data_IF_975207588313
#
_entry.id   IF_975207588313
#
_cell.length_a   1.000
_cell.length_b   1.000
_cell.length_c   1.000
_cell.angle_alpha   90.00
_cell.angle_beta   90.00
_cell.angle_gamma   90.00
#
_symmetry.space_group_name_H-M   'P 1'
#
loop_
_entity.id
_entity.type
_entity.pdbx_description
1 polymer ?
#
# COMPACT_ATOMS: atom_id res chain seq x y z
N UNK A 1 6.89 -18.81 22.67
CA UNK A 1 5.94 -19.06 20.97
C UNK A 1 4.85 -19.34 20.48
N UNK A 2 4.86 -18.44 19.33
CA UNK A 2 3.43 -18.19 19.10
C UNK A 2 3.01 -19.44 17.95
N UNK A 3 2.08 -18.82 17.71
CA UNK A 3 1.60 -20.05 16.48
C UNK A 3 1.35 -19.30 15.26
N UNK A 4 1.17 -18.02 15.41
CA UNK A 4 1.36 -17.16 14.38
C UNK A 4 2.16 -15.47 14.43
N UNK A 5 3.02 -15.02 13.90
CA UNK A 5 3.61 -13.95 13.90
C UNK A 5 3.61 -13.06 12.89
N UNK A 6 2.91 -11.85 12.74
CA UNK A 6 1.95 -10.67 12.00
C UNK A 6 2.86 -9.97 11.48
N UNK A 7 3.15 -9.90 10.04
CA UNK A 7 4.86 -8.27 10.73
C UNK A 7 3.80 -7.41 9.58
N UNK A 8 3.43 -6.62 9.79
CA UNK A 8 2.76 -5.29 10.03
C UNK A 8 1.27 -4.98 10.33
N UNK A 9 0.75 -3.88 10.43
CA UNK A 9 -0.47 -3.60 11.50
C UNK A 9 -1.25 -2.77 10.33
N UNK A 10 -1.61 -3.24 8.95
CA UNK A 10 -2.33 -2.72 8.33
C UNK A 10 -3.62 -3.44 8.26
N UNK A 11 -4.70 -3.19 7.20
CA UNK A 11 -5.90 -4.02 7.47
C UNK A 11 -5.70 -5.82 7.12
N UNK A 12 -4.51 -5.87 6.41
CA UNK A 12 -4.35 -7.34 6.22
C UNK A 12 -3.70 -7.88 7.39
N UNK A 13 -3.03 -7.26 7.82
CA UNK A 13 -2.42 -8.47 9.54
C UNK A 13 -3.54 -8.18 10.47
N UNK A 14 -3.96 -6.84 10.58
CA UNK A 14 -5.01 -7.24 11.44
C UNK A 14 -6.14 -7.78 11.31
N UNK A 15 -6.86 -7.94 10.21
CA UNK A 15 -7.65 -8.76 10.43
C UNK A 15 -7.07 -10.15 10.13
N UNK A 16 -5.96 -10.56 9.43
CA UNK A 16 -5.74 -12.18 9.78
C UNK A 16 -5.78 -12.32 11.25
N UNK A 17 -5.19 -11.37 12.09
CA UNK A 17 -5.17 -11.69 13.68
C UNK A 17 -6.23 -11.77 14.06
N UNK A 18 -7.42 -11.11 13.60
CA UNK A 18 -8.41 -11.37 14.40
C UNK A 18 -9.12 -12.92 14.10
N UNK A 19 -8.88 -13.61 12.19
CA UNK A 19 -9.31 -14.58 12.24
C UNK A 19 -8.86 -15.75 13.07
N UNK A 20 -7.11 -15.49 13.48
CA UNK A 20 -6.58 -16.38 14.40
C UNK A 20 -6.73 -16.35 15.15
N UNK A 21 -6.79 -15.29 16.34
CA UNK A 21 -7.73 -15.16 17.71
C UNK A 21 -8.49 -15.46 18.07
N UNK A 22 -9.65 -15.48 17.00
CA UNK A 22 -11.55 -16.18 17.17
C UNK A 22 -11.07 -17.89 16.66
N UNK A 23 -9.80 -18.11 16.18
CA UNK A 23 -9.37 -19.86 16.07
C UNK A 23 -8.59 -20.57 17.64
N UNK A 24 -8.56 -19.55 18.45
CA UNK A 24 -7.79 -19.44 19.42
C UNK A 24 -6.35 -19.92 19.38
N UNK A 25 -5.43 -18.97 18.37
CA UNK A 25 -4.57 -19.36 17.97
C UNK A 25 -4.00 -18.46 19.00
N UNK A 26 -2.51 -18.64 19.31
CA UNK A 26 -1.92 -17.42 20.05
C UNK A 26 -1.21 -16.65 18.88
N UNK A 27 -1.17 -15.74 19.06
CA UNK A 27 -0.24 -14.25 17.53
C UNK A 27 -0.06 -13.27 18.19
N UNK A 28 0.52 -12.79 17.32
CA UNK A 28 1.56 -11.31 18.02
C UNK A 28 1.69 -11.11 16.61
N UNK A 29 1.01 -8.98 16.33
CA UNK A 29 1.61 -8.02 15.59
C UNK A 29 2.69 -7.40 15.82
N UNK A 30 3.70 -7.27 14.82
CA UNK A 30 4.60 -6.51 14.94
C UNK A 30 4.37 -5.58 13.75
N UNK A 31 4.43 -4.10 14.41
CA UNK A 31 3.97 -3.26 13.91
C UNK A 31 4.79 -2.44 12.88
N UNK A 32 5.88 -3.00 13.09
CA UNK A 32 7.20 -1.87 11.88
C UNK A 32 7.14 -0.55 12.47
N UNK A 33 7.89 0.29 11.38
CA UNK A 33 8.11 1.88 11.51
C UNK A 33 6.20 2.56 11.44
N UNK A 34 5.97 2.53 10.50
CA UNK A 34 4.56 2.88 10.39
C UNK A 34 2.99 2.20 10.85
N UNK A 35 2.78 1.93 12.27
CA UNK A 35 1.68 0.72 12.49
C UNK A 35 0.27 1.90 12.05
N UNK A 36 0.09 0.86 11.20
CA UNK A 36 -1.61 1.43 10.61
C UNK A 36 -1.23 1.10 9.41
N UNK A 37 -0.20 1.53 8.62
CA UNK A 37 0.36 1.46 7.14
C UNK A 37 -0.42 3.00 6.88
N UNK A 38 -0.47 2.70 5.26
CA UNK A 38 -0.90 3.76 4.55
C UNK A 38 -2.54 4.66 4.89
N UNK A 39 -3.25 3.61 5.10
CA UNK A 39 -4.52 4.55 5.95
C UNK A 39 -4.35 5.33 7.25
N UNK A 40 -3.34 5.56 7.83
CA UNK A 40 -3.53 6.37 9.29
C UNK A 40 -2.73 7.82 8.50
N UNK A 41 -2.47 7.90 6.94
CA UNK A 41 -1.98 8.66 6.37
C UNK A 41 -2.95 9.54 5.65
N UNK A 42 -4.14 9.00 5.35
CA UNK A 42 -5.27 9.16 4.24
C UNK A 42 -6.68 9.76 5.81
N UNK A 43 -7.53 10.68 5.33
CA UNK A 43 -8.10 12.16 5.96
C UNK A 43 -9.76 11.34 6.07
N UNK A 44 -9.95 10.75 5.09
CA UNK A 44 -11.61 10.29 5.12
C UNK A 44 -11.44 9.07 4.13
N UNK A 45 -12.08 7.43 4.45
CA UNK A 45 -12.02 6.64 3.65
C UNK A 45 -13.62 6.22 3.43
N UNK A 46 -14.29 6.28 2.29
CA UNK A 46 -15.83 5.98 2.02
C UNK A 46 -15.92 4.90 0.87
N UNK A 47 -14.94 4.11 0.56
CA UNK A 47 -14.69 3.00 -0.27
C UNK A 47 -14.62 1.88 1.05
N UNK A 48 -14.32 1.82 2.26
CA UNK A 48 -14.67 1.08 3.23
C UNK A 48 -16.01 0.29 3.31
N UNK A 49 -16.64 -1.05 2.98
CA UNK A 49 -18.19 -1.40 3.59
C UNK A 49 -18.53 -1.46 5.29
N UNK A 50 -19.37 -0.96 5.52
CA UNK A 50 -19.87 -0.82 6.82
C UNK A 50 -19.89 0.63 7.50
N UNK A 51 -19.56 1.65 7.20
CA UNK A 51 -19.50 3.00 7.01
C UNK A 51 -20.07 3.95 6.03
N UNK A 52 -21.65 3.71 6.16
CA UNK A 52 -22.43 4.68 5.33
C UNK A 52 -22.08 6.46 4.93
N UNK A 53 -21.43 7.13 5.96
CA UNK A 53 -20.81 8.33 5.90
C UNK A 53 -18.93 8.57 5.78
N UNK A 54 -18.68 7.51 5.55
CA UNK A 54 -16.97 7.68 5.86
C UNK A 54 -16.14 7.42 7.74
N UNK A 55 -14.89 7.30 6.98
CA UNK A 55 -14.42 7.30 8.35
C UNK A 55 -13.04 7.20 8.16
N UNK A 56 -12.38 7.88 9.15
CA UNK A 56 -11.31 8.62 9.12
C UNK A 56 -10.10 7.57 9.15
N UNK A 57 -9.53 7.16 8.32
CA UNK A 57 -7.81 6.08 8.08
C UNK A 57 -7.37 5.80 9.19
N UNK A 58 -7.26 7.16 10.10
CA UNK A 58 -6.90 6.46 11.73
C UNK A 58 -7.52 5.73 12.55
N UNK A 59 -8.90 6.21 12.31
CA UNK A 59 -10.19 6.06 13.10
C UNK A 59 -10.57 4.24 12.86
N UNK A 60 -10.47 3.67 11.55
CA UNK A 60 -11.04 2.54 10.74
C UNK A 60 -9.47 1.95 11.42
N UNK A 61 -8.35 2.09 11.18
CA UNK A 61 -7.51 1.88 12.23
C UNK A 61 -7.25 0.70 13.50
N UNK A 62 -7.45 2.02 14.03
CA UNK A 62 -7.77 1.98 15.73
C UNK A 62 -9.13 0.86 15.80
N UNK A 63 -10.11 1.22 15.29
CA UNK A 63 -11.58 -0.14 15.03
C UNK A 63 -11.40 -1.12 14.71
N UNK A 64 -10.29 -1.39 13.79
CA UNK A 64 -10.16 -3.31 13.86
C UNK A 64 -8.93 -3.35 14.62
N UNK A 65 -7.99 -2.41 14.94
CA UNK A 65 -6.72 -2.98 15.67
C UNK A 65 -7.46 -3.25 17.39
N UNK A 66 -8.76 -2.13 17.87
CA UNK A 66 -9.45 -2.77 18.75
C UNK A 66 -10.56 -3.99 19.07
N UNK A 67 -10.95 -4.04 17.77
CA UNK A 67 -11.28 -5.57 17.14
C UNK A 67 -10.23 -6.72 17.51
N UNK A 68 -9.48 -6.72 16.56
CA UNK A 68 -8.26 -7.64 17.09
C UNK A 68 -7.88 -8.03 18.54
N UNK A 69 -7.42 -7.22 19.24
CA UNK A 69 -7.06 -6.86 20.74
C UNK A 69 -8.56 -7.64 21.84
N UNK A 70 -9.22 -7.30 21.68
CA UNK A 70 -10.40 -8.06 22.33
C UNK A 70 -10.31 -9.71 21.79
N UNK A 71 -10.05 -9.64 20.87
CA UNK A 71 -9.99 -11.45 21.23
C UNK A 71 -8.52 -11.89 20.93
N UNK A 72 -7.99 -11.28 21.66
CA UNK A 72 -6.25 -11.52 22.53
C UNK A 72 -4.61 -11.81 21.44
N UNK A 73 -5.15 -10.87 20.40
CA UNK A 73 -3.66 -10.47 19.44
C UNK A 73 -3.16 -9.80 20.88
N UNK A 74 -1.64 -9.66 20.59
CA UNK A 74 -0.72 -9.28 21.32
C UNK A 74 0.04 -8.51 20.29
N UNK A 75 0.20 -6.98 20.57
CA UNK A 75 1.13 -5.97 19.92
C UNK A 75 2.36 -5.68 20.16
N UNK A 76 3.09 -5.65 19.44
CA UNK A 76 4.85 -4.97 19.28
C UNK A 76 5.39 -3.93 18.74
N UNK A 77 5.69 -2.83 18.97
CA UNK A 77 6.29 -1.78 18.28
C UNK A 77 7.45 -2.25 18.21
N UNK A 78 8.43 -3.24 16.89
CA UNK A 78 9.54 -3.27 16.19
C UNK A 78 9.49 -3.46 14.82
N UNK A 79 10.79 -3.72 14.19
CA UNK A 79 11.08 -4.00 12.76
C UNK A 79 11.93 -4.96 12.92
N UNK A 80 11.03 -6.30 12.32
CA UNK A 80 11.51 -7.36 11.65
C UNK A 80 13.04 -7.25 10.58
N UNK A 81 14.04 -7.78 11.17
CA UNK A 81 15.21 -7.36 10.21
C UNK A 81 15.71 -8.68 9.49
N UNK A 82 15.28 -9.38 9.94
CA UNK A 82 15.28 -10.76 9.48
C UNK A 82 14.62 -12.03 9.98
N UNK A 83 14.16 -13.35 8.88
CA UNK A 83 13.68 -14.34 9.78
C UNK A 83 14.31 -15.59 9.20
N UNK A 84 14.51 -16.36 9.93
CA UNK A 84 15.26 -17.98 10.11
C UNK A 84 14.49 -18.92 10.07
N UNK A 85 14.49 -19.85 9.46
CA UNK A 85 14.28 -21.01 9.34
C UNK A 85 14.71 -22.11 10.34
N UNK A 86 14.41 -22.46 11.22
CA UNK A 86 14.78 -23.24 12.09
C UNK A 86 14.26 -24.96 12.07
N UNK A 87 14.68 -26.06 12.56
CA UNK A 87 14.01 -27.29 12.53
C UNK A 87 14.50 -27.67 13.99
N UNK A 88 13.25 -27.82 15.36
CA UNK A 88 13.09 -28.32 16.25
C UNK A 88 12.55 -29.60 16.48
N UNK A 89 13.10 -31.04 16.87
CA UNK A 89 12.50 -31.81 17.28
C UNK A 89 11.66 -32.48 15.72
N UNK A 90 12.26 -32.52 14.63
CA UNK A 90 11.36 -32.60 13.62
C UNK A 90 10.27 -31.69 13.16
N UNK A 91 10.26 -30.63 13.82
CA UNK A 91 9.44 -29.54 13.31
C UNK A 91 9.94 -28.19 12.85
N UNK A 92 9.57 -27.80 11.88
CA UNK A 92 9.84 -26.36 11.28
C UNK A 92 9.01 -25.22 12.13
N UNK A 93 9.96 -24.32 12.26
CA UNK A 93 9.85 -23.15 13.47
C UNK A 93 10.37 -21.63 12.90
N UNK A 94 10.05 -20.45 12.96
CA UNK A 94 10.72 -19.55 12.25
C UNK A 94 11.76 -18.71 13.69
N UNK A 95 12.39 -18.23 13.70
CA UNK A 95 13.00 -17.17 14.24
C UNK A 95 13.17 -15.56 13.92
N UNK A 96 12.39 -15.06 14.17
CA UNK A 96 12.33 -13.20 14.07
C UNK A 96 13.28 -12.72 14.73
N UNK A 97 14.23 -12.26 13.80
CA UNK A 97 14.88 -11.43 14.33
C UNK A 97 14.87 -9.77 14.60
N UNK A 98 14.76 -8.92 15.28
CA UNK A 98 14.02 -7.81 15.82
C UNK A 98 15.21 -6.47 15.42
N UNK A 99 14.81 -5.38 15.11
CA UNK A 99 15.78 -4.18 15.60
C UNK A 99 16.30 -3.83 16.91
N UNK A 100 15.76 -4.24 17.87
CA UNK A 100 16.21 -4.47 19.31
C UNK A 100 16.82 -4.64 19.65
N UNK A 101 17.28 -6.10 19.02
CA UNK A 101 18.07 -7.42 19.22
C UNK A 101 17.38 -8.52 19.55
N UNK A 102 16.17 -8.01 19.99
CA UNK A 102 15.17 -9.40 20.74
C UNK A 102 14.68 -10.22 19.42
N UNK A 103 14.86 -11.69 19.51
CA UNK A 103 14.13 -12.93 18.81
C UNK A 103 12.25 -13.53 19.18
N UNK A 104 11.70 -13.44 18.43
CA UNK A 104 10.54 -14.05 18.58
C UNK A 104 10.50 -15.58 17.75
N UNK A 105 9.86 -16.38 18.17
CA UNK A 105 9.96 -17.97 17.84
C UNK A 105 8.11 -17.98 17.37
N UNK A 106 8.15 -18.20 16.06
CA UNK A 106 6.71 -18.31 16.01
C UNK A 106 6.73 -20.35 15.02
N UNK A 107 5.18 -20.67 14.90
CA UNK A 107 5.15 -21.66 14.15
C UNK A 107 4.61 -21.36 13.01
N UNK A 108 4.34 -20.21 12.77
CA UNK A 108 3.68 -19.74 11.38
C UNK A 108 4.20 -18.26 11.25
N UNK A 109 4.39 -17.41 9.91
CA UNK A 109 4.51 -16.12 9.49
C UNK A 109 3.50 -15.71 8.52
N UNK A 110 2.75 -14.41 8.94
CA UNK A 110 1.94 -13.74 7.87
C UNK A 110 3.16 -12.43 7.31
N UNK A 111 3.21 -11.98 6.35
CA UNK A 111 3.67 -11.03 5.74
C UNK A 111 3.19 -10.06 5.14
N UNK A 112 2.46 -8.97 6.30
CA UNK A 112 1.53 -8.16 5.79
C UNK A 112 2.14 -6.95 5.49
N UNK A 113 3.04 -6.66 5.64
CA UNK A 113 4.10 -5.41 5.20
C UNK A 113 3.23 -3.96 4.24
N UNK A 114 2.97 -4.82 3.26
CA UNK A 114 2.22 -3.54 2.18
C UNK A 114 3.57 -3.36 1.19
N UNK A 115 2.57 -2.20 0.58
CA UNK A 115 3.63 -1.79 -0.42
C UNK A 115 3.45 0.07 -0.46
N UNK A 116 4.85 0.88 -0.03
CA UNK A 116 4.73 2.37 0.29
C UNK A 116 4.89 2.49 -1.71
N UNK A 117 3.92 4.40 -1.28
CA UNK A 117 3.47 4.50 -2.99
C UNK A 117 5.28 5.35 -2.75
N UNK A 118 5.40 5.82 -3.99
CA UNK A 118 6.70 6.22 -4.36
C UNK A 118 5.98 7.85 -4.68
N UNK A 119 6.85 8.50 -3.99
CA UNK A 119 6.49 10.02 -4.17
C UNK A 119 8.00 10.70 -4.96
N UNK A 120 7.93 12.20 -5.05
CA UNK A 120 9.11 12.54 -6.26
C UNK A 120 10.00 12.97 -5.75
N UNK A 121 9.85 13.36 -4.24
CA UNK A 121 10.95 14.11 -3.27
C UNK A 121 11.02 15.48 -3.53
N UNK A 122 10.19 16.02 -4.16
CA UNK A 122 10.21 17.49 -4.14
C UNK A 122 10.00 18.60 -3.04
N UNK A 123 10.13 19.40 -3.08
CA UNK A 123 9.87 20.85 -2.15
C UNK A 123 8.62 20.67 -2.08
N UNK A 124 8.33 20.78 -0.48
CA UNK A 124 7.09 20.91 0.14
C UNK A 124 5.75 19.44 -0.46
N UNK A 125 6.69 18.36 -1.28
CA UNK A 125 5.68 17.18 -1.58
C UNK A 125 5.50 16.79 -0.41
N UNK A 126 6.25 16.16 0.61
CA UNK A 126 5.77 15.20 2.03
C UNK A 126 4.90 15.92 2.93
N UNK A 127 4.52 17.03 3.09
CA UNK A 127 3.77 18.26 4.35
C UNK A 127 2.72 18.85 3.68
N UNK A 128 2.34 18.15 2.32
CA UNK A 128 0.97 18.23 1.46
C UNK A 128 0.38 16.82 1.20
N UNK A 129 0.99 15.70 2.00
CA UNK A 129 0.18 14.21 1.59
C UNK A 129 -0.99 14.44 2.14
N UNK A 130 -1.74 14.04 1.55
CA UNK A 130 -3.47 14.37 2.49
C UNK A 130 -4.00 15.62 2.56
N UNK A 131 -3.37 17.05 2.17
CA UNK A 131 -3.44 18.21 1.65
C UNK A 131 -3.30 18.32 0.41
N UNK A 132 -3.85 17.91 -0.51
CA UNK A 132 -3.75 17.88 -2.20
C UNK A 132 -2.70 17.46 -2.66
N UNK A 133 -1.67 16.51 -2.33
CA UNK A 133 -0.90 15.61 -2.88
C UNK A 133 -1.38 14.73 -2.39
N UNK A 134 -1.57 13.47 -3.61
CA UNK A 134 -2.42 11.77 -3.11
C UNK A 134 -1.59 10.97 -4.28
N UNK A 135 -1.14 9.57 -3.99
CA UNK A 135 -1.01 9.12 -4.67
C UNK A 135 -1.73 7.68 -4.68
N UNK A 136 -3.41 8.23 -4.93
CA UNK A 136 -4.74 7.31 -4.85
C UNK A 136 -6.08 7.45 -5.47
N UNK A 137 -5.76 7.72 -6.88
CA UNK A 137 -6.96 8.41 -7.64
C UNK A 137 -8.47 7.69 -6.58
N UNK A 138 -8.61 6.47 -6.68
CA UNK A 138 -9.53 5.79 -6.45
C UNK A 138 -9.85 5.93 -5.05
N UNK A 139 -8.89 6.57 -4.04
CA UNK A 139 -9.38 6.85 -2.63
C UNK A 139 -9.58 8.28 -2.77
N UNK A 140 -8.91 9.37 -3.38
CA UNK A 140 -9.51 10.59 -3.18
C UNK A 140 -9.67 11.58 -4.09
N UNK A 141 -10.17 10.85 -5.86
CA UNK A 141 -10.34 11.49 -6.70
C UNK A 141 -11.58 12.22 -6.14
N UNK A 142 -12.54 11.75 -5.42
CA UNK A 142 -13.90 12.21 -5.10
C UNK A 142 -14.25 13.72 -4.24
N UNK A 143 -12.94 14.09 -3.19
CA UNK A 143 -12.57 15.26 -3.14
C UNK A 143 -12.18 16.36 -4.04
N UNK A 144 -11.97 15.87 -4.99
CA UNK A 144 -11.45 17.09 -6.63
C UNK A 144 -12.58 17.57 -7.45
N UNK A 145 -13.81 16.88 -6.79
CA UNK A 145 -15.07 17.30 -7.55
C UNK A 145 -15.23 18.84 -8.14
N UNK A 146 -15.10 19.25 -9.69
CA UNK A 146 -15.24 20.52 -10.29
C UNK A 146 -13.82 21.20 -9.85
N UNK A 147 -12.76 20.50 -10.03
CA UNK A 147 -11.33 21.48 -9.29
C UNK A 147 -10.58 20.96 -10.85
N UNK A 148 -9.81 21.41 -10.70
CA UNK A 148 -8.38 20.83 -11.37
C UNK A 148 -7.62 20.62 -11.29
N UNK A 149 -7.38 19.16 -11.87
CA UNK A 149 -5.81 18.46 -11.05
C UNK A 149 -5.14 17.66 -11.96
N UNK A 150 -3.57 17.39 -10.98
CA UNK A 150 -2.45 17.19 -12.29
C UNK A 150 -2.17 15.58 -11.83
N UNK A 151 -2.05 14.59 -13.24
CA UNK A 151 -1.18 13.23 -12.66
C UNK A 151 -0.01 13.50 -13.13
N UNK A 152 0.93 13.12 -12.04
CA UNK A 152 2.24 12.96 -12.29
C UNK A 152 3.00 11.24 -12.83
N UNK A 153 2.83 10.97 -13.96
CA UNK A 153 3.52 9.71 -14.53
C UNK A 153 3.23 9.48 -15.84
N UNK A 154 3.96 8.47 -16.15
CA UNK A 154 3.81 8.27 -17.79
C UNK A 154 3.56 6.47 -18.05
N UNK A 155 2.67 5.80 -16.80
CA UNK A 155 2.60 4.66 -17.25
C UNK A 155 1.26 4.00 -17.16
N UNK A 156 0.89 3.16 -17.54
CA UNK A 156 -0.74 2.83 -17.61
C UNK A 156 -1.29 3.31 -16.43
N UNK A 157 -0.71 2.91 -14.68
CA UNK A 157 -1.47 3.56 -13.55
C UNK A 157 -1.65 5.12 -14.09
N UNK A 158 -1.03 5.72 -14.14
CA UNK A 158 -0.71 7.39 -14.46
C UNK A 158 -2.31 7.27 -15.32
N UNK A 159 -2.23 6.97 -16.49
CA UNK A 159 -3.49 6.86 -17.24
C UNK A 159 -4.53 6.52 -17.07
N UNK A 160 -4.79 5.20 -16.42
CA UNK A 160 -5.83 4.98 -15.53
C UNK A 160 -6.10 5.84 -14.58
N UNK A 161 -5.39 6.46 -13.84
CA UNK A 161 -5.85 7.24 -12.97
C UNK A 161 -6.23 8.98 -12.91
N UNK A 162 -5.91 9.01 -14.13
CA UNK A 162 -6.08 10.60 -15.06
C UNK A 162 -7.42 10.12 -15.61
N UNK A 163 -7.61 8.76 -16.02
CA UNK A 163 -9.01 8.78 -16.75
C UNK A 163 -10.40 8.44 -15.86
N UNK A 164 -9.83 7.49 -15.01
CA UNK A 164 -10.71 7.91 -13.52
C UNK A 164 -11.29 8.97 -12.87
N UNK A 165 -10.40 9.85 -12.76
CA UNK A 165 -10.62 11.20 -12.24
C UNK A 165 -11.39 12.05 -12.58
N UNK A 166 -11.19 12.02 -14.72
CA UNK A 166 -12.21 12.89 -15.21
C UNK A 166 -13.46 12.38 -15.02
N UNK A 167 -13.90 11.81 -14.54
CA UNK A 167 -15.16 11.47 -13.98
C UNK A 167 -15.90 12.39 -12.61
N UNK A 168 -15.31 13.29 -11.91
CA UNK A 168 -14.94 13.80 -11.12
C UNK A 168 -14.96 15.51 -11.43
N UNK A 169 -13.50 15.64 -12.13
CA UNK A 169 -12.75 16.86 -11.79
C UNK A 169 -13.08 17.66 -13.39
N UNK A 170 -12.68 18.98 -13.34
CA UNK A 170 -13.06 19.62 -14.71
C UNK A 170 -11.68 19.26 -15.60
N UNK A 171 -10.69 19.38 -15.01
CA UNK A 171 -9.35 18.82 -15.98
C UNK A 171 -8.49 18.12 -14.97
N UNK A 172 -7.86 17.25 -16.19
CA UNK A 172 -6.62 16.78 -15.25
C UNK A 172 -5.49 17.13 -16.21
N UNK A 173 -4.65 17.25 -15.57
CA UNK A 173 -3.12 17.44 -16.33
C UNK A 173 -2.04 16.38 -16.81
N UNK A 174 -1.97 15.78 -17.51
CA UNK A 174 -0.94 14.46 -17.35
C UNK A 174 0.54 15.36 -17.62
N UNK A 175 1.57 15.02 -16.49
CA UNK A 175 2.54 15.72 -16.64
C UNK A 175 3.46 14.48 -16.10
N UNK A 176 4.70 14.76 -17.34
CA UNK A 176 5.93 13.78 -17.63
C UNK A 176 6.92 14.13 -18.44
N UNK A 177 8.10 13.72 -17.56
CA UNK A 177 9.21 14.13 -17.66
C UNK A 177 9.82 13.47 -19.05
N UNK A 178 9.38 13.13 -20.00
CA UNK A 178 9.57 12.64 -21.34
C UNK A 178 8.58 13.21 -22.37
N UNK A 179 8.79 13.04 -23.68
CA UNK A 179 7.09 12.93 -24.23
C UNK A 179 7.41 11.86 -24.71
N UNK A 180 8.10 10.49 -24.46
CA UNK A 180 7.55 9.11 -24.56
C UNK A 180 6.80 8.70 -23.13
N UNK A 181 5.38 7.96 -23.82
CA UNK A 181 5.40 7.41 -22.46
C UNK A 181 5.68 5.96 -22.78
N UNK A 182 5.67 5.06 -21.22
CA UNK A 182 5.51 4.05 -21.03
C UNK A 182 4.22 3.23 -21.10
N UNK A 183 3.15 3.87 -20.63
CA UNK A 183 1.91 3.47 -21.23
C UNK A 183 1.61 2.31 -22.15
N UNK A 184 0.92 1.47 -22.50
CA UNK A 184 0.21 0.75 -23.28
C UNK A 184 -0.45 1.84 -24.36
N UNK A 185 -0.38 1.28 -25.86
CA UNK A 185 -0.65 2.56 -26.80
C UNK A 185 -2.19 2.13 -26.33
N UNK A 186 -3.27 1.48 -26.03
CA UNK A 186 -4.49 1.67 -26.24
C UNK A 186 -4.84 2.48 -25.13
N UNK A 187 -3.84 2.51 -23.63
CA UNK A 187 -3.95 3.14 -22.62
C UNK A 187 -3.77 4.89 -23.37
N UNK A 188 -2.51 5.00 -24.06
CA UNK A 188 -2.01 6.27 -24.06
C UNK A 188 -3.80 7.05 -25.28
N UNK A 189 -3.92 5.83 -26.19
CA UNK A 189 -5.31 6.64 -26.98
C UNK A 189 -5.92 6.52 -26.37
N UNK A 190 -7.11 5.92 -25.52
CA UNK A 190 -8.13 6.37 -24.18
C UNK A 190 -7.67 7.73 -23.66
N UNK A 191 -6.41 8.05 -22.84
CA UNK A 191 -6.19 9.21 -22.58
C UNK A 191 -6.65 10.57 -23.45
N UNK A 192 -5.99 10.40 -24.78
CA UNK A 192 -5.93 11.42 -25.50
C UNK A 192 -6.88 11.41 -26.30
N UNK A 193 -8.18 10.41 -26.46
CA UNK A 193 -9.50 10.87 -26.51
C UNK A 193 -10.17 11.32 -25.39
N UNK A 194 -9.96 11.67 -24.54
CA UNK A 194 -10.76 12.04 -23.23
C UNK A 194 -10.33 13.72 -24.05
N UNK A 195 -11.65 14.16 -23.82
CA UNK A 195 -11.45 15.93 -23.83
C UNK A 195 -10.84 17.24 -22.53
N UNK A 196 -11.09 16.02 -21.12
CA UNK A 196 -10.38 17.13 -19.77
C UNK A 196 -9.34 16.39 -20.03
N UNK A 197 -8.45 15.86 -20.41
CA UNK A 197 -7.09 15.58 -20.46
C UNK A 197 -6.19 16.21 -21.11
N UNK A 198 -5.59 17.37 -20.30
CA UNK A 198 -4.41 18.02 -20.68
C UNK A 198 -3.15 17.32 -20.81
N UNK A 199 -2.01 17.81 -21.22
CA UNK A 199 -0.36 17.13 -21.66
C UNK A 199 0.18 18.09 -21.12
N UNK A 200 1.46 17.95 -20.58
CA UNK A 200 2.52 18.51 -20.46
C UNK A 200 3.89 17.41 -20.23
N UNK A 201 3.80 17.22 -21.42
CA UNK A 201 5.42 16.59 -21.34
C UNK A 201 6.73 16.84 -21.74
N UNK A 202 7.80 16.30 -21.06
CA UNK A 202 9.00 16.80 -20.89
C UNK A 202 8.97 17.97 -19.82
N UNK A 203 8.57 17.50 -18.89
CA UNK A 203 8.35 18.76 -17.72
C UNK A 203 8.49 17.65 -16.79
N UNK A 204 9.60 18.01 -15.19
CA UNK A 204 9.89 17.13 -14.41
C UNK A 204 9.42 18.99 -13.48
N UNK A 205 8.37 17.98 -12.29
CA UNK A 205 8.16 18.44 -11.03
C UNK A 205 9.38 19.45 -10.29
N UNK A 206 9.02 20.10 -9.56
CA UNK A 206 10.51 20.79 -8.65
C UNK A 206 9.89 21.22 -7.59
N UNK A 207 8.27 21.72 -6.92
CA UNK A 207 8.17 22.50 -6.15
C UNK A 207 6.69 22.25 -5.82
N UNK A 208 5.92 21.82 -4.85
CA UNK A 208 4.63 21.65 -4.91
C UNK A 208 4.06 23.25 -3.76
N UNK A 209 3.32 24.12 -4.87
CA UNK A 209 3.24 25.02 -4.26
C UNK A 209 1.75 24.97 -3.13
N UNK A 210 1.66 25.14 -1.97
CA UNK A 210 0.29 25.47 -1.37
C UNK A 210 0.40 26.36 -0.29
N UNK A 211 -0.88 26.87 0.47
CA UNK A 211 -1.05 27.85 1.56
C UNK A 211 -1.42 26.54 3.15
N UNK A 212 -3.01 26.57 3.00
CA UNK A 212 -3.18 25.51 3.31
C UNK A 212 -3.82 24.55 3.35
N UNK A 213 -3.80 24.41 1.57
CA UNK A 213 -3.76 23.08 0.70
C UNK A 213 -2.89 23.71 -0.48
N UNK A 214 -3.05 22.62 -1.30
CA UNK A 214 -2.23 22.54 -2.67
C UNK A 214 -2.80 24.06 -3.47
N UNK A 215 -1.79 24.58 -4.38
CA UNK A 215 -2.71 25.74 -5.30
C UNK A 215 -1.79 25.88 -6.47
N UNK A 216 -0.79 24.84 -6.82
CA UNK A 216 -0.04 24.55 -7.55
C UNK A 216 0.99 23.99 -7.41
N UNK A 217 1.76 23.86 -8.87
CA UNK A 217 3.11 22.93 -8.70
C UNK A 217 4.03 23.84 -9.81
N UNK A 218 5.62 23.55 -8.96
CA UNK A 218 6.68 24.20 -10.31
C UNK A 218 6.50 23.34 -10.83
N UNK A 219 6.95 23.34 -12.36
CA UNK A 219 7.40 22.46 -13.31
C UNK A 219 8.84 23.39 -14.68
N UNK A 220 9.92 22.30 -14.34
CA UNK A 220 10.84 22.31 -15.50
C UNK A 220 10.40 21.83 -16.82
N UNK A 221 10.57 23.10 -17.30
CA UNK A 221 10.48 22.63 -18.86
C UNK A 221 11.88 21.90 -19.33
N UNK A 222 12.28 20.66 -19.81
CA UNK A 222 13.25 19.93 -20.16
C UNK A 222 13.90 20.61 -21.32
N UNK A 223 13.19 20.96 -22.07
CA UNK A 223 13.32 21.15 -23.41
C UNK A 223 14.52 22.74 -23.32
N UNK A 224 13.29 23.43 -22.34
CA UNK A 224 13.87 24.92 -22.67
C UNK A 224 14.76 25.63 -21.75
N UNK A 225 14.73 24.87 -20.49
CA UNK A 225 15.16 25.21 -18.83
C UNK A 225 14.43 25.64 -17.89
N UNK A 226 12.99 26.61 -18.61
CA UNK A 226 12.61 27.35 -17.90
C UNK A 226 11.63 26.82 -16.68
N UNK A 227 11.15 27.66 -15.91
CA UNK A 227 10.43 26.93 -14.53
C UNK A 227 9.11 27.97 -15.16
N UNK A 228 8.42 27.34 -14.95
CA UNK A 228 6.54 27.66 -15.23
C UNK A 228 5.66 27.24 -13.71
N UNK A 229 4.66 28.05 -13.59
CA UNK A 229 4.01 27.75 -12.41
C UNK A 229 2.77 27.25 -12.84
N UNK A 230 2.33 25.80 -12.73
CA UNK A 230 0.82 25.27 -12.90
C UNK A 230 -0.26 25.52 -11.67
N UNK A 231 -1.41 26.41 -11.94
CA UNK A 231 -2.04 26.31 -10.63
C UNK A 231 -3.12 25.01 -10.99
N UNK A 232 -3.06 24.58 -9.88
CA UNK A 232 -4.22 23.31 -9.52
C UNK A 232 -4.25 23.25 -8.23
N UNK A 233 -5.94 21.98 -7.59
CA UNK A 233 -5.58 21.77 -6.69
C UNK A 233 -5.88 20.68 -6.19
N UNK A 234 -4.99 19.86 -7.00
CA UNK A 234 -4.38 18.68 -6.60
C UNK A 234 -3.40 17.71 -7.36
N UNK A 235 -2.47 17.12 -6.59
CA UNK A 235 -1.44 16.27 -7.24
C UNK A 235 -1.62 14.50 -6.93
N UNK A 236 -1.75 13.98 -7.89
CA UNK A 236 -1.74 12.72 -7.99
C UNK A 236 -0.51 12.20 -8.38
N UNK A 237 0.05 11.37 -7.45
CA UNK A 237 1.41 10.88 -8.09
C UNK A 237 1.50 9.72 -8.36
N UNK A 238 1.51 9.36 -9.47
CA UNK A 238 1.29 7.78 -9.81
C UNK A 238 2.37 7.39 -10.68
N UNK A 239 3.78 7.22 -10.09
CA UNK A 239 4.72 6.50 -10.49
C UNK A 239 5.08 5.28 -10.25
N UNK A 240 4.10 5.10 -9.33
CA UNK A 240 4.24 3.47 -8.77
C UNK A 240 4.37 3.51 -7.45
N UNK A 241 4.58 1.97 -6.88
CA UNK A 241 4.60 1.36 -5.61
C UNK A 241 5.99 0.44 -5.17
N UNK A 242 6.37 0.30 -4.23
CA UNK A 242 7.69 -0.41 -3.94
C UNK A 242 7.12 -1.55 -2.59
N UNK A 243 6.92 -2.61 -2.95
CA UNK A 243 6.61 -3.63 -1.59
C UNK A 243 7.58 -3.87 -0.97
N UNK A 244 7.05 -3.56 0.15
CA UNK A 244 8.17 -3.88 1.78
C UNK A 244 8.35 -4.65 1.80
N UNK A 245 9.42 -5.63 0.77
CA UNK A 245 10.22 -7.35 1.00
C UNK A 245 11.84 -6.97 1.03
N UNK A 246 12.35 -5.81 0.99
CA UNK A 246 13.48 -5.78 0.91
C UNK A 246 14.35 -7.08 1.99
N UNK A 247 13.79 -6.88 3.37
CA UNK A 247 14.34 -8.32 4.06
C UNK A 247 13.84 -9.71 4.04
N UNK A 248 12.91 -9.96 2.84
CA UNK A 248 12.77 -11.15 2.39
C UNK A 248 13.73 -11.60 1.70
N UNK A 249 14.42 -11.08 1.47
CA UNK A 249 15.68 -11.92 0.00
C UNK A 249 15.99 -13.44 0.42
N UNK A 250 16.09 -13.78 -0.57
CA UNK A 250 16.05 -15.35 -0.96
C UNK A 250 15.19 -16.30 0.36
N UNK A 251 14.16 -15.32 0.93
CA UNK A 251 13.10 -16.35 1.90
C UNK A 251 11.88 -16.86 1.39
N UNK A 252 11.28 -16.04 0.53
CA UNK A 252 10.27 -16.49 -0.31
C UNK A 252 10.40 -15.76 -1.94
N UNK A 253 9.28 -16.48 -2.67
CA UNK A 253 9.86 -16.37 -4.29
C UNK A 253 8.46 -14.70 -4.46
N UNK A 254 9.26 -13.71 -4.93
CA UNK A 254 9.34 -12.26 -5.53
C UNK A 254 9.15 -12.02 -6.90
N UNK A 255 8.22 -11.27 -7.25
CA UNK A 255 8.17 -10.66 -8.87
C UNK A 255 9.77 -9.64 -9.18
N UNK A 256 9.59 -9.47 -10.43
CA UNK A 256 10.49 -8.67 -10.67
C UNK A 256 10.18 -7.12 -10.28
N UNK A 257 8.80 -7.33 -9.95
CA UNK A 257 8.63 -5.53 -8.89
C UNK A 257 9.01 -5.44 -7.64
N UNK A 258 8.96 -7.04 -6.72
CA UNK A 258 9.47 -6.85 -5.99
C UNK A 258 8.10 -7.72 -4.83
N UNK A 259 6.88 -7.84 -5.38
CA UNK A 259 5.76 -8.51 -4.59
C UNK A 259 5.48 -9.91 -4.72
N UNK A 260 5.28 -10.12 -3.58
CA UNK A 260 5.65 -12.02 -2.61
C UNK A 260 4.58 -12.60 -3.96
N UNK A 261 5.18 -13.74 -4.50
CA UNK A 261 4.28 -15.08 -5.01
C UNK A 261 3.52 -15.85 -4.15
N UNK A 262 2.81 -15.52 -4.38
CA UNK A 262 1.38 -16.53 -3.47
C UNK A 262 0.59 -17.72 -4.76
N UNK A 263 0.48 -19.17 -4.16
CA UNK A 263 -0.09 -20.18 -4.87
C UNK A 263 -1.50 -19.75 -4.90
N UNK A 264 -1.70 -19.74 -6.34
CA UNK A 264 -3.59 -19.24 -6.90
C UNK A 264 -4.15 -18.72 -6.06
N UNK A 265 -5.38 -18.65 -5.19
CA UNK A 265 -6.22 -17.87 -4.70
C UNK A 265 -5.50 -18.44 -3.19
N UNK A 266 -4.57 -18.82 -2.96
CA UNK A 266 -4.39 -18.64 -1.36
C UNK A 266 -3.28 -17.77 -1.19
N UNK A 267 -3.01 -17.51 0.68
CA UNK A 267 -1.91 -16.39 1.11
C UNK A 267 -0.43 -17.67 0.94
N UNK A 268 -0.82 -19.09 0.22
CA UNK A 268 0.66 -19.82 0.74
C UNK A 268 1.63 -19.25 -0.04
N UNK A 269 3.09 -18.91 0.35
CA UNK A 269 4.99 -18.69 -0.20
C UNK A 269 4.80 -19.75 -0.74
N UNK A 270 5.85 -19.62 -1.55
CA UNK A 270 6.98 -21.06 -2.18
C UNK A 270 7.49 -21.88 -0.78
N UNK A 271 7.84 -21.09 0.79
CA UNK A 271 8.00 -21.55 1.55
C UNK A 271 7.21 -22.01 2.44
N UNK A 272 6.91 -23.03 3.07
CA UNK A 272 5.52 -24.01 3.45
C UNK A 272 5.99 -23.19 5.20
N UNK A 273 4.77 -22.75 5.75
CA UNK A 273 4.74 -22.16 7.01
C UNK A 273 5.07 -20.28 6.98
N UNK A 274 5.21 -19.80 5.22
CA UNK A 274 5.34 -18.57 5.39
C UNK A 274 4.28 -18.13 4.66
N UNK A 275 3.19 -17.32 4.88
CA UNK A 275 2.05 -16.82 4.24
C UNK A 275 2.13 -15.08 4.09
N UNK A 276 1.57 -14.53 2.39
CA UNK A 276 1.44 -13.48 2.38
C UNK A 276 0.10 -12.81 1.97
N UNK A 277 0.04 -11.29 2.47
CA UNK A 277 -1.66 -10.76 2.59
C UNK A 277 -1.20 -9.05 2.24
N UNK A 278 -2.40 -8.52 1.74
CA UNK A 278 -2.22 -7.27 1.70
C UNK A 278 -1.33 -6.76 0.16
N UNK A 279 -1.38 -5.65 0.33
CA UNK A 279 -0.31 -4.76 -0.77
C UNK A 279 1.08 -5.47 -0.97
N UNK A 280 1.68 -6.39 -0.30
CA UNK A 280 2.73 -7.12 -0.66
C UNK A 280 2.84 -8.10 -1.40
N UNK A 281 1.44 -8.95 -1.66
CA UNK A 281 1.65 -9.33 -2.62
C UNK A 281 0.82 -9.47 -3.67
N UNK A 282 -0.54 -7.75 -3.56
CA UNK A 282 -1.45 -7.66 -4.10
C UNK A 282 -0.89 -6.52 -5.52
N UNK A 283 -0.17 -6.61 -6.12
CA UNK A 283 0.31 -5.28 -7.38
C UNK A 283 -0.26 -4.66 -7.72
N UNK A 284 -2.07 -4.93 -7.91
CA UNK A 284 -3.34 -4.89 -9.05
C UNK A 284 -4.00 -3.76 -8.23
N UNK A 285 -4.71 -4.08 -7.42
CA UNK A 285 -6.06 -3.57 -6.81
C UNK A 285 -5.40 -2.89 -5.48
N UNK A 286 -4.66 -3.18 -4.76
CA UNK A 286 -4.23 -2.40 -3.36
C UNK A 286 -5.21 -1.49 -2.78
N UNK A 287 -6.19 -2.31 -2.33
CA UNK A 287 -6.92 -1.59 -1.62
C UNK A 287 -7.85 -1.92 -0.54
N UNK A 288 -7.95 -1.40 0.59
CA UNK A 288 -8.29 -1.46 2.21
C UNK A 288 -9.02 -2.64 2.44
N UNK A 289 -10.41 -2.83 1.64
CA UNK A 289 -11.07 -3.98 1.59
C UNK A 289 -10.18 -5.10 1.13
N UNK A 290 -10.02 -5.08 -0.03
CA UNK A 290 -9.05 -6.42 -0.78
C UNK A 290 -8.20 -6.39 0.37
N UNK A 291 -7.26 -5.86 0.98
CA UNK A 291 -5.76 -6.24 1.86
C UNK A 291 -6.63 -6.82 3.11
N UNK A 292 -7.66 -6.39 3.55
CA UNK A 292 -8.51 -7.02 5.22
C UNK A 292 -9.09 -8.39 4.45
N UNK A 293 -9.62 -8.93 3.32
CA UNK A 293 -9.75 -9.76 2.55
C UNK A 293 -8.81 -11.13 2.72
N UNK A 294 -7.62 -10.94 1.97
CA UNK A 294 -6.39 -11.20 1.93
C UNK A 294 -5.89 -11.76 3.44
N UNK A 295 -6.02 -10.85 4.32
CA UNK A 295 -5.68 -11.13 5.90
C UNK A 295 -6.81 -11.94 6.22
N UNK A 296 -7.89 -12.23 5.75
CA UNK A 296 -8.91 -13.13 6.36
C UNK A 296 -8.48 -14.46 5.58
N UNK A 297 -8.45 -14.33 4.51
CA UNK A 297 -7.28 -16.08 3.69
C UNK A 297 -6.28 -16.38 4.34
N UNK A 298 -4.94 -15.35 4.67
CA UNK A 298 -4.68 -15.56 5.58
C UNK A 298 -4.34 -16.49 6.99
N UNK A 299 -5.33 -15.82 7.81
CA UNK A 299 -5.68 -16.68 8.98
C UNK A 299 -5.91 -17.97 8.50
N UNK A 300 -7.21 -18.14 7.90
CA UNK A 300 -7.71 -19.07 7.61
C UNK A 300 -6.60 -20.39 7.10
N UNK A 301 -5.71 -20.02 5.80
CA UNK A 301 -4.71 -20.70 5.79
C UNK A 301 -3.51 -21.44 6.57
N UNK A 302 -3.50 -20.20 7.74
CA UNK A 302 -2.86 -20.53 8.77
C UNK A 302 -3.51 -22.01 9.55
N UNK A 303 -4.63 -21.61 10.06
CA UNK A 303 -5.23 -22.47 10.75
C UNK A 303 -5.13 -23.64 10.26
N UNK A 304 -5.36 -24.33 8.91
CA UNK A 304 -5.85 -25.19 7.99
C UNK A 304 -3.82 -25.63 8.41
N UNK A 305 -3.15 -24.98 8.04
CA UNK A 305 -1.95 -25.63 7.96
C UNK A 305 -1.08 -25.93 9.27
N UNK A 306 -1.27 -25.43 10.26
CA UNK A 306 -0.92 -26.06 11.72
C UNK A 306 -2.16 -26.73 12.21
N UNK A 307 -3.42 -27.59 11.59
CA UNK A 307 -4.22 -28.40 11.91
C UNK A 307 -3.17 -29.88 11.10
N UNK A 308 -3.08 -29.67 9.73
CA UNK A 308 -2.79 -30.43 8.75
C UNK A 308 -1.15 -30.94 9.35
N UNK A 309 -0.33 -30.42 9.91
CA UNK A 309 0.95 -30.90 10.37
C UNK A 309 1.22 -30.55 11.77
N UNK A 310 -0.14 -31.04 12.64
CA UNK A 310 -0.22 -31.35 14.34
C UNK A 310 0.65 -30.40 15.21
N UNK A 311 1.11 -28.89 14.62
CA UNK A 311 1.75 -27.73 15.58
C UNK A 311 0.91 -27.14 16.28
#
# INVERSE_FOLDING_TARGET
>A
MYDSVIIGSGPAGLTAAIYLSRAGLKNIIINGMEPGGQLTTTTEVENFPGFPQGISGPQLIEDIKAQSKNFGTEFLQAVVKDIENIENNGKKIFKLHLDNGNIIEAKTVILSTGASAKYLGIENEKENIGKGVSACATCDGFFYRRKDVVVIGGGDTAMEEAIFLTKFVNKVTIINRRDVLRASAIMQQRAKDNEKIEWKLDYTPKKVLADEKVTGIELLNNKTGEIETLATDGIFVAIGRTPNTKFLEGKVEIDDRGYILTKGKSSKTSTSGIFAAGDVQDSKYQQAIIAAGSGAIAGLDVEEYLRENNL
#
